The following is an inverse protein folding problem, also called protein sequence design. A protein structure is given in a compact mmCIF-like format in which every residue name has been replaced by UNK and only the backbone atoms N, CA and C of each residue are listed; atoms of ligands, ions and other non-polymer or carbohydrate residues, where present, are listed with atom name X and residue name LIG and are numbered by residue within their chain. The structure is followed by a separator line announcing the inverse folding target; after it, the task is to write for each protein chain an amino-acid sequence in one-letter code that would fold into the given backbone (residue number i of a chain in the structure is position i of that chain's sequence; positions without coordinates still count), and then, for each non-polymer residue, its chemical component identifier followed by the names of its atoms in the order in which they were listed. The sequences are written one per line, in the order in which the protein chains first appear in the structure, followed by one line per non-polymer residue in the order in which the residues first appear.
data_IF_425872981543
#
_entry.id   IF_425872981543
#
_cell.length_a   1.000
_cell.length_b   1.000
_cell.length_c   1.000
_cell.angle_alpha   90.00
_cell.angle_beta   90.00
_cell.angle_gamma   90.00
#
_symmetry.space_group_name_H-M   'P 1'
#
loop_
_entity.id
_entity.type
_entity.pdbx_description
1 polymer ?
#
# COMPACT_ATOMS: atom_id res chain seq x y z
N UNK A 1 -8.37 11.45 -23.32
CA UNK A 1 -9.39 11.00 -22.09
C UNK A 1 -8.33 10.37 -21.16
N UNK A 2 -7.70 9.04 -21.74
CA UNK A 2 -6.51 8.51 -21.00
C UNK A 2 -5.21 9.23 -20.54
N UNK A 3 -4.82 9.92 -21.55
CA UNK A 3 -3.79 10.34 -21.30
C UNK A 3 -3.80 11.47 -20.43
N UNK A 4 -4.72 12.26 -20.28
CA UNK A 4 -5.23 13.18 -19.31
C UNK A 4 -4.99 12.67 -17.54
N UNK A 5 -5.31 11.65 -17.50
CA UNK A 5 -5.62 10.65 -16.15
C UNK A 5 -4.40 10.30 -15.73
N UNK A 6 -3.40 9.66 -17.03
CA UNK A 6 -2.21 9.46 -16.83
C UNK A 6 -1.49 10.35 -16.36
N UNK A 7 -1.24 11.98 -17.19
CA UNK A 7 -0.11 12.89 -16.66
C UNK A 7 -1.02 13.49 -15.17
N UNK A 8 -2.54 13.11 -14.48
CA UNK A 8 -2.78 13.81 -13.16
C UNK A 8 -2.46 12.65 -12.55
N UNK A 9 -2.17 11.43 -12.71
CA UNK A 9 -1.66 10.30 -11.39
C UNK A 9 -0.27 10.35 -11.41
N UNK A 10 0.44 11.30 -12.63
CA UNK A 10 1.82 11.45 -12.43
C UNK A 10 2.40 12.58 -11.18
N UNK A 11 1.30 13.64 -11.16
CA UNK A 11 1.29 14.69 -10.17
C UNK A 11 2.83 14.54 -9.55
N UNK A 12 2.77 13.48 -8.42
CA UNK A 12 3.44 13.06 -7.08
C UNK A 12 4.27 11.68 -7.47
N UNK A 13 4.57 11.40 -8.60
CA UNK A 13 5.17 10.46 -8.92
C UNK A 13 6.86 11.20 -9.12
N UNK A 14 7.29 11.04 -7.95
CA UNK A 14 8.86 11.57 -7.80
C UNK A 14 9.69 10.49 -7.01
N UNK A 15 11.11 11.14 -6.98
CA UNK A 15 12.01 10.37 -6.28
C UNK A 15 13.48 9.35 -6.86
N UNK A 16 14.19 8.69 -6.50
CA UNK A 16 15.33 8.18 -6.87
C UNK A 16 15.07 6.75 -6.31
N UNK A 17 15.42 5.55 -7.83
CA UNK A 17 15.03 4.37 -7.23
C UNK A 17 16.18 3.84 -7.50
N UNK A 18 17.29 3.31 -6.60
CA UNK A 18 18.34 2.74 -6.43
C UNK A 18 18.61 1.27 -7.15
N UNK A 19 19.19 0.85 -8.25
CA UNK A 19 19.09 -0.49 -9.02
C UNK A 19 20.23 -1.25 -8.75
N UNK A 20 20.44 -2.22 -9.50
CA UNK A 20 21.24 -3.40 -9.28
C UNK A 20 21.08 -4.34 -10.57
N UNK A 21 22.36 -3.64 -11.55
CA UNK A 21 22.19 -4.54 -13.08
C UNK A 21 22.69 -5.83 -13.01
N UNK A 22 22.69 -6.87 -13.08
CA UNK A 22 23.27 -8.25 -13.20
C UNK A 22 22.99 -9.07 -13.71
N UNK A 23 24.01 -9.62 -15.03
CA UNK A 23 23.56 -10.28 -15.95
C UNK A 23 22.41 -10.82 -17.14
N UNK A 24 21.95 -9.38 -17.00
CA UNK A 24 20.73 -9.39 -18.07
C UNK A 24 19.07 -8.90 -16.82
N UNK A 25 19.48 -8.46 -16.01
CA UNK A 25 18.48 -8.58 -14.44
C UNK A 25 18.94 -7.00 -14.40
N UNK A 26 17.42 -6.93 -13.70
CA UNK A 26 16.95 -5.52 -13.33
C UNK A 26 16.48 -5.82 -12.06
N UNK A 27 17.07 -4.94 -10.64
CA UNK A 27 16.95 -5.72 -9.97
C UNK A 27 16.46 -4.29 -8.78
N UNK A 28 15.50 -3.84 -8.22
CA UNK A 28 15.03 -2.65 -6.81
C UNK A 28 15.82 -3.01 -5.98
N UNK A 29 16.72 -1.83 -5.73
CA UNK A 29 17.48 -2.68 -4.42
C UNK A 29 17.24 -1.02 -3.17
N UNK A 30 16.83 -0.23 -3.57
CA UNK A 30 16.78 0.78 -2.90
C UNK A 30 15.20 1.82 -3.60
N UNK A 31 14.64 2.68 -2.52
CA UNK A 31 13.47 3.60 -3.15
C UNK A 31 13.44 4.79 -2.26
N UNK A 32 13.72 6.11 -2.31
CA UNK A 32 13.51 7.52 -1.76
C UNK A 32 12.56 8.22 -2.44
N UNK A 33 11.84 9.14 -2.06
CA UNK A 33 11.67 10.48 -1.88
C UNK A 33 11.09 10.85 -1.16
N UNK A 34 11.59 12.67 -1.73
CA UNK A 34 12.27 13.89 -0.31
C UNK A 34 10.45 14.28 0.09
N UNK A 35 9.62 14.51 -1.06
CA UNK A 35 8.28 15.21 -0.68
C UNK A 35 7.01 14.44 -1.31
N UNK A 36 7.32 13.24 -1.32
CA UNK A 36 5.97 12.98 -1.47
C UNK A 36 6.21 11.27 -1.59
N UNK A 37 6.73 10.45 -0.26
CA UNK A 37 6.75 9.44 0.22
C UNK A 37 5.36 9.38 0.85
N UNK A 38 4.53 8.62 0.05
CA UNK A 38 3.67 7.80 1.20
C UNK A 38 3.77 7.20 2.58
N UNK A 39 5.31 6.35 2.38
CA UNK A 39 5.79 5.30 3.22
C UNK A 39 5.95 6.04 4.48
N UNK A 40 5.43 5.48 5.72
CA UNK A 40 6.08 6.00 7.01
C UNK A 40 6.45 4.92 8.23
N UNK A 41 7.55 5.28 8.48
CA UNK A 41 7.93 4.18 9.32
C UNK A 41 7.27 3.46 10.59
N UNK A 42 6.92 5.03 11.14
CA UNK A 42 6.37 4.97 12.53
C UNK A 42 4.64 3.95 12.68
N UNK A 43 4.54 4.09 11.35
CA UNK A 43 3.09 3.08 11.00
C UNK A 43 3.90 1.52 10.53
N UNK A 44 4.52 1.60 9.78
CA UNK A 44 5.01 0.33 8.94
C UNK A 44 5.34 -0.25 10.12
N UNK A 45 6.64 0.28 11.46
CA UNK A 45 7.03 -1.10 12.36
C UNK A 45 6.49 -1.54 13.17
N UNK A 46 6.82 -2.59 13.68
CA UNK A 46 6.55 -3.51 14.56
C UNK A 46 6.97 -3.32 16.52
N UNK A 47 7.96 -1.84 15.85
CA UNK A 47 8.45 -1.57 17.77
C UNK A 47 6.99 -0.71 18.42
N UNK A 48 7.58 0.08 18.98
CA UNK A 48 6.79 0.72 20.12
C UNK A 48 6.54 1.86 19.09
N UNK A 49 4.84 1.94 18.46
CA UNK A 49 5.13 2.41 17.13
C UNK A 49 4.31 4.38 17.89
N UNK A 50 4.62 4.84 18.90
CA UNK A 50 4.01 5.58 19.85
C UNK A 50 2.49 5.87 19.87
N UNK A 51 1.62 4.82 19.52
CA UNK A 51 0.42 4.98 19.29
C UNK A 51 0.04 5.62 17.74
N UNK A 52 0.83 5.65 16.78
CA UNK A 52 0.53 5.72 15.10
C UNK A 52 -0.87 4.96 14.93
N UNK A 53 -1.02 3.67 15.02
CA UNK A 53 -1.66 2.91 14.68
C UNK A 53 -2.32 2.18 15.74
N UNK A 54 -3.70 1.81 15.92
CA UNK A 54 -4.81 1.37 16.94
C UNK A 54 -4.92 -0.15 16.59
N UNK A 55 -4.24 -1.04 16.44
CA UNK A 55 -4.73 -2.64 16.12
C UNK A 55 -5.84 -2.62 16.52
N UNK A 56 -6.31 -2.35 17.18
CA UNK A 56 -7.87 -2.56 17.34
C UNK A 56 -9.27 -2.22 16.30
N UNK A 57 -8.76 -1.60 15.72
CA UNK A 57 -9.90 -1.09 14.44
C UNK A 57 -9.71 -2.11 13.07
N UNK A 58 -8.53 -2.83 13.32
CA UNK A 58 -8.32 -3.94 12.47
C UNK A 58 -9.57 -4.88 12.29
N UNK A 59 -10.09 -5.54 13.47
CA UNK A 59 -10.78 -5.93 13.58
C UNK A 59 -12.51 -6.29 13.03
N UNK A 60 -12.75 -4.79 13.68
CA UNK A 60 -14.03 -4.05 12.89
C UNK A 60 -13.82 -3.92 11.23
N UNK A 61 -12.74 -3.32 10.75
CA UNK A 61 -12.69 -3.46 9.28
C UNK A 61 -12.35 -4.95 8.01
N UNK A 62 -11.64 -5.36 9.15
CA UNK A 62 -12.02 -6.95 8.56
C UNK A 62 -13.29 -7.83 8.36
N UNK A 63 -13.99 -7.29 9.61
CA UNK A 63 -15.39 -7.90 9.69
C UNK A 63 -16.55 -6.86 8.68
N UNK A 64 -16.39 -6.21 8.39
CA UNK A 64 -16.88 -4.94 7.52
C UNK A 64 -16.66 -5.54 5.78
N UNK A 65 -15.43 -5.19 5.45
CA UNK A 65 -15.00 -5.44 4.42
C UNK A 65 -15.27 -6.78 3.52
N UNK A 66 -15.42 -8.53 4.41
CA UNK A 66 -15.97 -9.66 4.55
C UNK A 66 -17.10 -9.47 4.40
N UNK A 67 -17.84 -8.66 4.61
CA UNK A 67 -19.26 -8.90 5.23
C UNK A 67 -20.18 -9.62 3.64
N UNK A 68 -19.89 -8.46 2.95
CA UNK A 68 -20.54 -8.82 1.22
C UNK A 68 -20.03 -10.44 1.06
N UNK A 69 -19.00 -10.87 1.39
CA UNK A 69 -18.74 -12.38 1.09
C UNK A 69 -19.06 -13.24 1.92
N UNK A 70 -19.31 -12.97 3.52
CA UNK A 70 -20.08 -13.72 4.22
C UNK A 70 -21.48 -13.98 3.77
N UNK A 71 -21.63 -13.16 3.69
CA UNK A 71 -23.64 -13.06 2.76
C UNK A 71 -23.37 -14.52 1.95
N UNK A 72 -22.71 -13.35 0.86
CA UNK A 72 -22.90 -14.47 -0.59
C UNK A 72 -22.46 -16.07 -0.25
N UNK A 73 -21.52 -16.63 0.73
CA UNK A 73 -21.22 -17.56 0.97
C UNK A 73 -22.30 -18.28 1.59
N UNK A 74 -23.17 -17.33 2.53
CA UNK A 74 -24.34 -17.97 3.53
C UNK A 74 -25.20 -18.53 2.76
N UNK A 75 -26.10 -17.53 1.77
CA UNK A 75 -26.56 -18.14 0.29
C UNK A 75 -26.66 -19.33 -0.78
N UNK A 76 -25.34 -19.40 -0.73
CA UNK A 76 -24.62 -20.54 -1.81
C UNK A 76 -25.14 -21.99 -0.70
N UNK A 77 -24.82 -22.03 0.32
CA UNK A 77 -24.75 -22.68 0.89
C UNK A 77 -26.74 -23.32 1.63
N UNK A 78 -27.07 -22.35 1.57
CA UNK A 78 -28.99 -22.57 1.50
C UNK A 78 -28.90 -22.98 0.18
#
# INVERSE_FOLDING_TARGET
MLQTMINASQANVNGKVRLKLYKGNVIVVGRESSTDSLFDESIATFEEDAGAYNQKDAEGFIKLNALRLRIAAAKRLK
#
